data_IF_684159643071
#
_entry.id   IF_684159643071
#
_cell.length_a   1.000
_cell.length_b   1.000
_cell.length_c   1.000
_cell.angle_alpha   90.00
_cell.angle_beta   90.00
_cell.angle_gamma   90.00
#
_symmetry.space_group_name_H-M   'P 1'
#
loop_
_entity.id
_entity.type
_entity.pdbx_description
1 polymer ?
#
# COMPACT_ATOMS: atom_id res chain seq x y z
N UNK A 1 -2.56 -1.33 13.77
CA UNK A 1 -2.64 0.12 13.19
C UNK A 1 -2.57 0.97 13.41
N UNK A 2 -3.49 1.34 14.23
CA UNK A 2 -4.21 2.67 14.97
C UNK A 2 -3.42 3.14 15.94
N UNK A 3 -2.79 2.79 16.88
CA UNK A 3 -1.45 2.89 17.34
C UNK A 3 -0.45 3.87 16.57
N UNK A 4 0.16 3.19 15.49
CA UNK A 4 1.22 3.82 14.28
C UNK A 4 0.91 4.88 13.92
N UNK A 5 -0.29 4.60 13.18
CA UNK A 5 -1.27 5.95 12.29
C UNK A 5 -1.44 7.59 12.88
N UNK A 6 -1.70 7.22 14.48
CA UNK A 6 -1.49 8.09 14.85
C UNK A 6 -0.51 8.99 15.75
N UNK A 7 0.98 8.10 15.90
CA UNK A 7 2.40 8.94 15.92
C UNK A 7 2.90 9.30 14.55
N UNK A 8 2.11 8.65 13.23
CA UNK A 8 3.07 9.66 12.26
C UNK A 8 2.49 10.05 11.20
N UNK A 9 1.20 10.71 11.85
CA UNK A 9 -0.31 11.15 11.12
C UNK A 9 0.03 10.79 9.65
N UNK A 10 -0.05 9.70 9.39
CA UNK A 10 -0.19 9.09 7.86
C UNK A 10 -1.21 7.91 7.90
N UNK A 11 -1.72 8.27 7.02
CA UNK A 11 -2.46 6.39 6.54
C UNK A 11 -1.19 5.14 6.06
N UNK A 12 -1.47 4.19 6.92
CA UNK A 12 -0.70 2.92 6.64
C UNK A 12 -1.24 2.05 5.95
N UNK A 13 -0.86 0.93 4.91
CA UNK A 13 -1.38 0.04 4.43
C UNK A 13 -0.65 -1.02 4.16
N UNK A 14 -1.19 -2.15 5.23
CA UNK A 14 -0.36 -3.32 4.52
C UNK A 14 -0.61 -4.41 3.98
N UNK A 15 -0.42 -5.28 3.50
CA UNK A 15 -0.46 -6.14 2.31
C UNK A 15 0.16 -7.39 2.70
N UNK A 16 -0.55 -8.11 1.97
CA UNK A 16 -0.28 -10.15 1.56
C UNK A 16 0.67 -10.58 0.46
N UNK A 17 1.41 -11.35 0.68
CA UNK A 17 1.96 -11.77 -0.50
C UNK A 17 1.22 -11.70 -1.98
N UNK A 18 0.23 -11.50 -2.14
CA UNK A 18 -0.24 -11.44 -3.14
C UNK A 18 -0.60 -10.29 -3.73
N UNK A 19 -0.38 -9.10 -2.78
CA UNK A 19 -0.47 -7.80 -3.06
C UNK A 19 -1.83 -7.35 -2.58
N UNK A 20 -2.40 -7.89 -1.70
CA UNK A 20 -3.64 -7.72 -1.49
C UNK A 20 -3.59 -7.16 -0.08
N UNK A 21 -4.31 -5.88 0.12
CA UNK A 21 -4.43 -4.96 1.54
C UNK A 21 -5.23 -5.68 2.71
N UNK A 22 -4.71 -5.97 3.72
CA UNK A 22 -4.94 -6.70 4.77
C UNK A 22 -5.54 -5.94 6.38
N UNK A 23 -4.64 -4.72 6.13
CA UNK A 23 -4.77 -3.42 7.21
C UNK A 23 -4.57 -2.02 5.98
N UNK A 24 -5.74 -1.27 6.53
CA UNK A 24 -5.50 -0.18 6.22
C UNK A 24 -6.27 0.99 7.26
N UNK A 25 -5.48 2.48 7.10
CA UNK A 25 -6.30 3.49 7.90
C UNK A 25 -7.78 3.79 7.16
N UNK A 26 -7.71 3.73 5.91
CA UNK A 26 -8.85 3.52 5.12
C UNK A 26 -9.73 2.00 4.51
N UNK A 27 -10.95 2.43 5.90
CA UNK A 27 -11.24 0.38 5.55
C UNK A 27 -11.95 0.04 4.11
N UNK A 28 -12.33 1.04 3.19
CA UNK A 28 -12.99 0.74 2.25
C UNK A 28 -12.03 -0.01 1.51
N UNK A 29 -10.79 0.12 1.61
CA UNK A 29 -9.10 -0.47 0.74
C UNK A 29 -9.25 -1.79 1.17
N UNK A 30 -9.89 -2.41 2.35
CA UNK A 30 -9.63 -3.64 2.53
C UNK A 30 -9.96 -4.83 1.79
N UNK A 31 -9.07 -5.67 0.97
CA UNK A 31 -9.32 -6.42 0.35
C UNK A 31 -8.68 -6.34 -1.21
N UNK A 32 -8.89 -5.06 -1.42
CA UNK A 32 -8.49 -4.12 -2.48
C UNK A 32 -6.88 -4.92 -3.37
N UNK A 33 -6.85 -4.79 -4.72
CA UNK A 33 -5.32 -5.52 -4.98
C UNK A 33 -4.59 -4.07 -5.10
N UNK A 34 -3.32 -3.63 -4.15
CA UNK A 34 -2.04 -2.61 -4.33
C UNK A 34 -1.43 -3.05 -5.29
N UNK A 35 -1.14 -2.50 -7.02
CA UNK A 35 -0.04 -2.84 -7.55
C UNK A 35 1.09 -2.53 -7.27
N UNK A 36 1.58 -1.38 -6.07
CA UNK A 36 2.50 -1.33 -5.64
C UNK A 36 3.20 -2.27 -5.29
N UNK A 37 2.93 -2.96 -4.34
CA UNK A 37 2.84 -4.50 -3.58
C UNK A 37 3.51 -5.13 -4.45
N UNK A 38 2.61 -5.61 -5.59
CA UNK A 38 3.24 -6.25 -6.44
C UNK A 38 4.90 -6.03 -7.29
N UNK A 39 5.09 -4.58 -7.49
CA UNK A 39 6.51 -4.05 -7.95
C UNK A 39 7.43 -4.45 -6.82
N UNK A 40 7.14 -4.39 -5.93
CA UNK A 40 8.08 -4.88 -4.22
C UNK A 40 8.37 -6.24 -4.27
N UNK A 41 7.09 -7.03 -4.55
CA UNK A 41 7.48 -8.24 -4.75
C UNK A 41 8.21 -9.08 -5.71
N UNK A 42 8.44 -8.46 -6.88
CA UNK A 42 8.96 -8.57 -8.14
C UNK A 42 10.40 -8.45 -7.95
N UNK A 43 10.89 -7.23 -7.37
CA UNK A 43 11.97 -6.49 -7.46
C UNK A 43 12.73 -6.89 -6.11
N UNK A 44 12.02 -7.04 -4.80
CA UNK A 44 12.84 -7.63 -3.49
C UNK A 44 13.17 -6.60 -2.72
N UNK A 45 12.81 -5.67 -3.15
CA UNK A 45 13.43 -4.35 -2.43
C UNK A 45 12.41 -3.08 -2.60
N UNK A 46 13.41 -2.53 -1.71
CA UNK A 46 11.99 -0.73 -1.24
C UNK A 46 12.07 -0.04 -2.18
N UNK A 47 10.72 -0.17 -2.82
CA UNK A 47 10.55 0.90 -4.43
C UNK A 47 9.55 2.04 -3.69
N UNK A 48 10.09 3.59 -3.78
CA UNK A 48 9.51 4.64 -3.34
C UNK A 48 8.39 5.07 -5.11
N UNK A 49 7.17 5.40 -4.41
CA UNK A 49 6.10 5.62 -5.54
C UNK A 49 5.66 6.84 -5.44
N UNK A 50 6.14 7.68 -6.30
CA UNK A 50 5.54 8.89 -6.28
C UNK A 50 4.47 9.39 -7.35
N UNK A 51 4.10 10.50 -7.36
CA UNK A 51 2.32 10.79 -7.77
C UNK A 51 2.59 10.74 -9.51
N UNK A 52 3.23 10.19 -10.29
CA UNK A 52 3.94 9.90 -11.41
C UNK A 52 3.55 8.54 -12.04
N UNK A 53 4.30 7.39 -10.86
CA UNK A 53 4.56 6.40 -10.86
C UNK A 53 2.76 5.99 -10.35
N UNK A 54 2.09 6.38 -9.55
CA UNK A 54 1.07 6.13 -9.02
C UNK A 54 -0.28 5.65 -9.90
N UNK A 55 -0.40 7.39 -10.82
CA UNK A 55 -1.00 7.14 -11.82
C UNK A 55 -0.89 5.83 -12.92
N UNK A 56 -0.04 5.19 -12.98
CA UNK A 56 0.25 4.38 -13.89
C UNK A 56 0.22 2.54 -13.00
N UNK A 57 -0.55 2.78 -12.03
CA UNK A 57 -0.74 1.76 -11.21
C UNK A 57 -2.22 1.51 -9.94
N UNK A 58 -2.77 0.26 -10.17
CA UNK A 58 -3.81 0.43 -9.98
C UNK A 58 -4.11 0.28 -8.16
N UNK A 59 -5.01 1.01 -7.61
CA UNK A 59 -4.69 0.57 -6.28
C UNK A 59 -3.71 1.33 -5.47
N UNK A 60 -3.18 2.39 -6.12
CA UNK A 60 -2.51 3.54 -5.68
C UNK A 60 -2.75 4.77 -5.04
N UNK A 61 -2.76 5.19 -3.76
CA UNK A 61 -3.26 6.26 -3.29
C UNK A 61 -2.33 6.65 -2.03
#
# INVERSE_FOLDING_TARGET
MARTMRIIDTNINVMDARGRIIGSGDRERIGELHEGALLVLSQGRVVDIDDAVARHLHGVR
#
